data_IF_181485934039
#
_entry.id   IF_181485934039
#
_cell.length_a   1.000
_cell.length_b   1.000
_cell.length_c   1.000
_cell.angle_alpha   90.00
_cell.angle_beta   90.00
_cell.angle_gamma   90.00
#
_symmetry.space_group_name_H-M   'P 1'
#
loop_
_entity.id
_entity.type
_entity.pdbx_description
1 polymer ?
#
# COMPACT_ATOMS: atom_id res chain seq x y z
N UNK A 1 -22.31 0.62 -36.73
CA UNK A 1 -21.91 1.16 -35.70
C UNK A 1 -20.70 0.84 -34.94
N UNK A 2 -19.87 1.16 -35.17
CA UNK A 2 -18.54 0.98 -34.32
C UNK A 2 -18.93 1.28 -33.14
N UNK A 3 -18.87 0.50 -32.22
CA UNK A 3 -18.87 0.84 -30.51
C UNK A 3 -17.52 1.61 -30.13
N UNK A 4 -17.70 2.55 -30.26
CA UNK A 4 -16.19 3.06 -29.38
C UNK A 4 -16.09 2.84 -28.01
N UNK A 5 -15.79 1.90 -27.63
CA UNK A 5 -15.26 1.66 -26.05
C UNK A 5 -13.82 2.57 -25.95
N UNK A 6 -14.39 3.52 -25.08
CA UNK A 6 -13.65 4.45 -24.19
C UNK A 6 -12.55 3.98 -23.93
N UNK A 7 -11.35 4.19 -24.40
CA UNK A 7 -10.13 3.68 -23.21
C UNK A 7 -10.45 4.60 -22.14
N UNK A 8 -10.46 3.71 -20.73
CA UNK A 8 -10.38 4.56 -19.54
C UNK A 8 -9.70 5.27 -19.56
N UNK A 9 -10.27 6.71 -19.06
CA UNK A 9 -9.70 8.14 -18.85
C UNK A 9 -8.44 7.70 -18.31
N UNK A 10 -7.14 7.89 -18.43
CA UNK A 10 -5.63 7.54 -17.41
C UNK A 10 -5.99 8.03 -16.26
N UNK A 11 -6.35 6.96 -15.14
CA UNK A 11 -7.11 7.50 -13.88
C UNK A 11 -6.86 8.93 -13.78
N UNK A 12 -7.44 9.57 -13.14
CA UNK A 12 -7.54 10.74 -12.46
C UNK A 12 -6.91 10.85 -11.19
N UNK A 13 -6.59 9.64 -10.41
CA UNK A 13 -5.97 9.09 -9.09
C UNK A 13 -4.56 9.41 -9.71
N UNK A 14 -3.59 10.33 -8.79
CA UNK A 14 -2.27 9.75 -9.13
C UNK A 14 -1.32 10.30 -7.58
N UNK A 15 -0.10 9.55 -7.50
CA UNK A 15 0.89 9.61 -6.31
C UNK A 15 1.62 9.80 -6.77
N UNK A 16 2.08 11.00 -6.42
CA UNK A 16 3.74 11.01 -6.99
C UNK A 16 4.78 10.18 -5.27
N UNK A 17 5.66 9.60 -5.70
CA UNK A 17 6.69 9.41 -4.46
C UNK A 17 8.14 8.70 -5.24
N UNK A 18 8.81 9.68 -4.37
CA UNK A 18 10.48 9.82 -4.49
C UNK A 18 11.37 9.73 -3.20
N UNK A 19 11.99 8.86 -3.38
CA UNK A 19 13.30 8.30 -2.25
C UNK A 19 14.36 8.80 -3.08
N UNK A 20 15.24 9.68 -1.95
CA UNK A 20 16.65 10.16 -3.00
C UNK A 20 17.27 10.04 -2.13
N UNK A 21 18.54 9.12 -2.09
CA UNK A 21 19.59 8.65 -1.44
C UNK A 21 19.12 7.77 -0.60
N UNK A 22 19.65 7.67 0.92
CA UNK A 22 19.61 6.72 1.88
C UNK A 22 18.64 6.57 2.73
N UNK A 23 17.88 5.23 3.08
CA UNK A 23 16.56 5.14 3.67
C UNK A 23 16.26 5.16 5.02
N UNK A 24 17.93 4.96 5.97
CA UNK A 24 17.94 4.43 6.78
C UNK A 24 17.84 6.41 7.64
N UNK A 25 18.52 7.34 7.28
CA UNK A 25 18.34 8.54 7.63
C UNK A 25 17.13 9.67 6.82
N UNK A 26 16.92 9.48 5.49
CA UNK A 26 16.11 9.84 4.86
C UNK A 26 14.64 10.03 5.05
N UNK A 27 13.59 10.59 5.05
CA UNK A 27 12.36 10.20 5.03
C UNK A 27 11.93 9.91 3.64
N UNK A 28 11.19 8.84 3.47
CA UNK A 28 10.03 8.42 2.43
C UNK A 28 9.57 9.16 2.71
N UNK A 29 8.33 9.89 1.22
CA UNK A 29 7.30 10.96 0.77
C UNK A 29 6.41 10.35 -0.14
N UNK A 30 5.41 10.75 0.19
CA UNK A 30 4.07 10.20 -0.91
C UNK A 30 3.27 11.52 -1.07
N UNK A 31 3.06 12.42 -2.12
CA UNK A 31 1.81 13.27 -2.16
C UNK A 31 1.31 13.38 -3.18
N UNK A 32 -0.43 13.03 -3.26
CA UNK A 32 -1.52 13.14 -3.67
C UNK A 32 -2.02 14.27 -4.59
N UNK A 33 -0.92 13.69 -6.06
CA UNK A 33 -1.02 14.21 -7.12
C UNK A 33 -2.21 14.22 -7.96
N UNK A 34 -3.54 13.85 -7.35
CA UNK A 34 -4.62 13.72 -8.09
C UNK A 34 -5.26 14.44 -8.58
N UNK A 35 -5.86 14.72 -10.03
CA UNK A 35 -6.20 15.59 -10.46
C UNK A 35 -7.39 15.90 -11.11
N UNK A 36 -8.57 15.13 -10.89
CA UNK A 36 -9.77 14.94 -10.50
C UNK A 36 -10.94 15.05 -8.97
N UNK A 37 -9.87 15.29 -7.58
CA UNK A 37 -9.75 15.13 -6.43
C UNK A 37 -10.05 14.39 -5.32
N UNK A 38 -9.56 13.05 -5.98
CA UNK A 38 -9.81 12.01 -5.23
C UNK A 38 -8.78 11.94 -4.22
N UNK A 39 -9.10 11.57 -3.16
CA UNK A 39 -8.22 11.49 -2.18
C UNK A 39 -7.43 9.82 -2.20
N UNK A 40 -6.51 10.23 -1.08
CA UNK A 40 -5.72 8.53 -1.01
C UNK A 40 -6.27 7.76 0.34
N UNK A 41 -6.71 6.98 -0.14
CA UNK A 41 -7.20 5.51 0.82
C UNK A 41 -6.28 4.77 2.11
N UNK A 42 -5.17 4.37 0.74
CA UNK A 42 -4.18 3.32 1.41
C UNK A 42 -3.26 3.09 0.29
N UNK A 43 -2.50 2.82 0.98
CA UNK A 43 -0.73 2.46 0.09
C UNK A 43 -0.27 1.24 0.95
N UNK A 44 0.32 0.39 -0.39
CA UNK A 44 0.99 -0.37 0.32
C UNK A 44 2.47 -0.55 -0.93
N UNK A 45 3.34 -0.69 0.24
CA UNK A 45 4.64 -1.32 -0.60
C UNK A 45 5.20 -2.48 -0.15
N UNK A 46 5.30 -3.42 -2.08
CA UNK A 46 6.14 -4.90 -1.48
C UNK A 46 7.87 -4.83 -2.28
N UNK A 47 8.44 -5.10 -1.64
CA UNK A 47 9.81 -5.17 -1.79
C UNK A 47 10.33 -6.80 -2.46
N UNK A 48 9.23 -7.34 -2.56
CA UNK A 48 9.47 -8.54 -2.48
C UNK A 48 10.00 -8.52 -4.40
N UNK A 49 11.21 -9.46 -4.83
CA UNK A 49 12.42 -9.39 -5.51
C UNK A 49 13.08 -8.56 -5.73
N UNK A 50 13.40 -7.49 -4.85
CA UNK A 50 13.91 -6.32 -4.41
C UNK A 50 15.35 -6.51 -4.35
N UNK A 51 15.42 -7.99 -3.46
CA UNK A 51 16.58 -8.00 -2.42
C UNK A 51 16.90 -7.42 -1.19
N UNK A 52 15.93 -6.40 -0.75
CA UNK A 52 15.76 -5.86 0.16
C UNK A 52 14.92 -6.20 1.36
N UNK A 53 14.59 -5.73 2.41
CA UNK A 53 13.76 -6.10 3.45
C UNK A 53 13.91 -4.57 4.15
N UNK A 54 12.54 -4.53 4.98
CA UNK A 54 12.66 -3.63 6.19
C UNK A 54 12.85 -3.87 6.92
N UNK A 55 13.80 -3.28 7.72
CA UNK A 55 14.15 -3.09 8.98
C UNK A 55 13.65 -2.06 10.21
N UNK A 56 12.54 -2.26 10.51
CA UNK A 56 12.54 -1.01 11.57
C UNK A 56 13.21 -1.62 13.17
N UNK A 57 14.02 -2.05 13.46
CA UNK A 57 14.60 -2.79 14.38
C UNK A 57 15.31 -3.24 15.11
N UNK A 58 16.76 -2.45 15.36
CA UNK A 58 18.14 -2.23 15.70
C UNK A 58 18.75 -4.18 16.01
N UNK A 59 19.06 -4.75 15.29
CA UNK A 59 19.68 -6.05 15.49
C UNK A 59 18.60 -7.10 15.41
N UNK A 60 17.30 -6.58 14.73
CA UNK A 60 16.75 -7.71 14.31
C UNK A 60 17.37 -8.08 12.42
N UNK A 61 16.21 -9.02 12.24
CA UNK A 61 16.45 -9.53 10.55
C UNK A 61 16.31 -8.47 9.58
N UNK A 62 16.72 -8.02 8.52
CA UNK A 62 18.46 -9.10 8.02
C UNK A 62 19.60 -9.13 9.00
N UNK A 63 19.73 -10.45 9.73
CA UNK A 63 20.65 -10.56 10.87
C UNK A 63 22.49 -9.91 10.83
N UNK A 64 22.14 -8.92 9.58
CA UNK A 64 23.69 -8.16 9.47
C UNK A 64 23.83 -7.16 10.38
N UNK A 65 23.67 -6.82 11.90
CA UNK A 65 24.06 -6.40 12.58
C UNK A 65 24.32 -4.99 12.45
N UNK A 66 23.39 -4.10 11.97
CA UNK A 66 22.74 -2.82 11.32
C UNK A 66 21.77 -2.60 12.41
N UNK A 67 22.18 -0.84 12.52
CA UNK A 67 20.74 -0.02 12.95
C UNK A 67 19.75 0.02 12.12
N UNK A 68 18.34 -0.10 12.70
CA UNK A 68 17.35 0.06 12.66
C UNK A 68 16.40 1.53 12.74
N UNK A 69 15.45 1.92 11.81
CA UNK A 69 15.29 2.64 11.90
C UNK A 69 13.35 2.48 11.86
N UNK A 70 12.84 2.85 13.10
CA UNK A 70 11.41 2.02 12.92
C UNK A 70 10.08 3.19 12.18
N UNK A 71 9.43 2.78 11.77
CA UNK A 71 8.43 3.54 10.72
C UNK A 71 8.11 4.55 12.02
N UNK A 72 8.16 5.92 11.46
CA UNK A 72 8.19 6.48 12.33
C UNK A 72 7.43 8.45 11.36
N UNK A 73 6.09 8.70 11.39
CA UNK A 73 5.97 9.55 10.56
C UNK A 73 6.79 11.07 11.51
N UNK A 74 6.80 11.85 10.06
CA UNK A 74 7.50 13.12 10.07
C UNK A 74 6.70 14.19 9.90
N UNK A 75 6.72 15.14 10.94
CA UNK A 75 6.37 16.37 10.71
C UNK A 75 4.64 17.09 10.63
N UNK A 76 4.40 16.02 11.90
CA UNK A 76 2.85 16.16 12.05
C UNK A 76 1.86 15.45 10.37
N UNK A 77 2.43 15.01 9.76
CA UNK A 77 1.81 14.60 8.68
C UNK A 77 0.57 13.31 8.81
N UNK A 78 0.74 12.86 9.68
CA UNK A 78 0.04 11.60 10.00
C UNK A 78 -0.97 12.13 10.54
N UNK A 79 -1.28 13.18 10.81
CA UNK A 79 -2.39 14.39 11.28
C UNK A 79 -3.00 14.86 10.08
N UNK A 80 -2.32 15.47 9.55
CA UNK A 80 -3.38 16.00 8.73
C UNK A 80 -3.23 14.98 7.22
N UNK A 81 -2.76 13.97 6.66
CA UNK A 81 -3.65 12.71 6.22
C UNK A 81 -4.66 11.88 6.84
N UNK A 82 -4.39 12.10 8.20
CA UNK A 82 -5.19 11.32 8.89
C UNK A 82 -4.99 10.09 8.63
N UNK A 83 -3.31 9.55 9.06
CA UNK A 83 -2.90 8.32 9.01
C UNK A 83 -4.03 7.53 10.00
N UNK A 84 -4.40 6.11 10.03
CA UNK A 84 -4.85 5.18 10.08
C UNK A 84 -3.94 3.99 10.99
N UNK A 85 -4.20 4.00 12.65
CA UNK A 85 -3.17 3.49 13.19
C UNK A 85 -3.56 1.99 13.80
N UNK A 86 -2.71 0.88 14.39
CA UNK A 86 -1.45 1.06 13.83
C UNK A 86 -0.93 0.44 12.52
N UNK A 87 0.33 1.35 12.10
CA UNK A 87 0.75 0.97 11.17
C UNK A 87 1.99 -0.11 11.58
N UNK A 88 1.80 -1.15 10.76
CA UNK A 88 2.81 -2.19 11.35
C UNK A 88 3.79 -2.73 10.63
N UNK A 89 4.96 -2.50 10.55
CA UNK A 89 6.27 -2.66 9.56
C UNK A 89 6.64 -4.00 10.66
N UNK A 90 6.50 -5.22 10.39
CA UNK A 90 7.22 -6.69 10.30
C UNK A 90 8.94 -6.40 9.88
N UNK A 91 9.44 -7.00 11.19
CA UNK A 91 10.83 -6.43 10.88
C UNK A 91 11.62 -7.92 10.05
N UNK A 92 12.45 -7.53 9.05
CA UNK A 92 12.86 -8.52 7.67
C UNK A 92 11.58 -8.69 6.85
N UNK A 93 10.28 -8.25 7.15
CA UNK A 93 8.99 -8.16 5.98
C UNK A 93 10.05 -7.26 4.79
N UNK A 94 9.06 -8.20 3.07
CA UNK A 94 8.73 -7.34 2.04
C UNK A 94 7.68 -6.40 1.95
N UNK A 95 7.06 -6.53 2.94
CA UNK A 95 5.53 -6.20 2.87
C UNK A 95 4.79 -5.07 3.88
N UNK A 96 4.58 -3.94 3.83
CA UNK A 96 4.10 -3.16 4.14
C UNK A 96 3.00 -2.42 3.72
N UNK A 97 1.67 -1.83 4.74
CA UNK A 97 0.31 -0.72 4.09
C UNK A 97 0.14 -0.27 5.17
N UNK A 98 -0.04 0.91 4.89
CA UNK A 98 -0.78 2.24 5.40
C UNK A 98 -2.58 2.56 4.89
N UNK A 99 -3.53 3.24 5.95
CA UNK A 99 -4.48 3.81 5.31
C UNK A 99 -4.44 5.08 5.83
N UNK A 100 -5.53 5.54 5.40
CA UNK A 100 -5.69 7.50 5.56
C UNK A 100 -7.17 7.81 5.57
N UNK A 101 -7.26 8.30 6.39
CA UNK A 101 -8.59 9.02 6.86
C UNK A 101 -8.88 10.45 5.48
N UNK A 102 -7.85 11.05 5.37
CA UNK A 102 -8.08 12.42 4.99
C UNK A 102 -6.79 12.89 4.45
N UNK A 103 -6.31 12.03 3.31
CA UNK A 103 -4.92 12.37 2.54
C UNK A 103 -5.28 12.58 1.30
N UNK A 104 -5.83 13.84 0.93
CA UNK A 104 -6.71 14.91 0.32
C UNK A 104 -5.28 15.52 -0.81
N UNK A 105 -5.76 16.09 -2.38
CA UNK A 105 -5.30 16.64 -3.30
C UNK A 105 -4.05 17.38 -2.66
N UNK A 106 -2.59 17.57 -3.34
CA UNK A 106 -1.65 18.11 -2.73
C UNK A 106 -1.08 18.20 -1.41
N UNK A 107 -1.85 17.57 -0.88
CA UNK A 107 -1.40 16.84 0.77
C UNK A 107 0.08 16.09 0.52
N UNK A 108 1.08 15.81 1.78
CA UNK A 108 2.42 14.79 1.72
C UNK A 108 1.71 14.66 3.08
N UNK A 109 2.37 13.02 2.98
CA UNK A 109 2.50 11.86 3.64
C UNK A 109 4.19 11.60 4.18
N UNK A 110 4.58 11.76 4.91
CA UNK A 110 6.13 11.75 5.28
C UNK A 110 6.63 10.97 7.12
N UNK A 111 7.02 9.61 6.27
CA UNK A 111 7.84 8.97 7.29
C UNK A 111 9.42 8.26 7.21
N UNK A 112 9.94 7.91 8.40
CA UNK A 112 11.33 7.39 8.44
C UNK A 112 10.90 5.88 8.36
N UNK A 113 11.45 5.34 7.70
CA UNK A 113 11.48 3.57 8.01
C UNK A 113 13.10 3.41 6.91
N UNK A 114 13.57 2.56 8.01
CA UNK A 114 14.70 2.02 7.55
C UNK A 114 14.66 0.59 6.54
N UNK A 115 15.37 0.07 5.36
CA UNK A 115 14.97 -0.57 4.59
C UNK A 115 16.85 -1.12 4.27
N UNK A 116 16.96 -2.52 4.84
CA UNK A 116 18.07 -3.09 4.26
C UNK A 116 18.37 -4.32 3.62
N UNK A 117 19.88 -4.83 2.93
CA UNK A 117 19.84 -5.94 2.44
C UNK A 117 19.57 -6.92 3.22
N UNK A 118 18.76 -8.05 2.11
CA UNK A 118 18.19 -9.36 2.58
C UNK A 118 19.35 -10.36 2.77
N UNK A 119 20.54 -9.91 2.03
CA UNK A 119 21.84 -10.90 1.98
C UNK A 119 22.72 -10.03 3.73
N UNK A 120 23.10 -10.93 4.78
CA UNK A 120 23.80 -10.13 5.95
C UNK A 120 25.30 -10.17 5.30
N UNK A 121 25.76 -10.40 4.34
CA UNK A 121 26.96 -9.85 3.77
C UNK A 121 27.23 -8.78 2.93
N UNK A 122 26.26 -8.18 2.58
CA UNK A 122 26.06 -6.91 1.48
C UNK A 122 26.01 -5.97 1.95
N UNK A 123 26.77 -4.84 1.45
CA UNK A 123 26.92 -3.50 2.24
C UNK A 123 25.13 -2.77 2.56
N UNK A 124 25.66 -2.00 4.15
CA UNK A 124 23.66 -1.72 5.03
C UNK A 124 23.60 -0.32 4.42
N UNK A 125 23.90 -0.08 2.79
CA UNK A 125 23.60 1.79 2.86
C UNK A 125 22.58 1.13 1.93
N UNK A 126 21.16 1.01 1.67
CA UNK A 126 20.22 0.66 1.14
C UNK A 126 19.13 2.24 0.50
N UNK A 127 19.97 2.68 -1.02
CA UNK A 127 19.55 3.82 -1.51
C UNK A 127 18.24 3.76 -1.73
N UNK A 128 17.68 4.67 -2.67
CA UNK A 128 16.50 4.74 -3.22
C UNK A 128 16.34 4.31 -4.59
N UNK A 129 17.61 4.18 -4.84
CA UNK A 129 17.83 3.00 -6.48
C UNK A 129 17.90 1.73 -6.39
N UNK A 130 17.74 1.02 -4.59
CA UNK A 130 18.14 -0.18 -4.71
C UNK A 130 16.30 -0.96 -4.54
N UNK A 131 15.66 0.31 -4.57
CA UNK A 131 14.33 -0.26 -4.43
C UNK A 131 13.46 -0.29 -5.69
N UNK A 132 13.88 -0.25 -6.69
CA UNK A 132 13.81 -0.25 -8.41
C UNK A 132 13.44 -1.31 -8.49
N UNK A 133 12.08 -1.98 -9.04
CA UNK A 133 11.71 -2.98 -9.04
C UNK A 133 10.43 -3.19 -8.34
N UNK A 134 10.41 -2.89 -7.16
CA UNK A 134 9.32 -2.81 -6.08
C UNK A 134 8.20 -2.64 -6.49
N UNK A 135 7.00 -3.54 -6.09
CA UNK A 135 6.00 -3.05 -6.56
C UNK A 135 4.99 -1.88 -5.47
N UNK A 136 4.64 -1.11 -5.91
CA UNK A 136 3.69 -0.31 -5.00
C UNK A 136 2.17 -0.01 -5.88
N UNK A 137 1.25 -0.05 -4.78
CA UNK A 137 0.09 0.57 -4.69
C UNK A 137 -0.89 1.43 -3.81
N UNK A 138 -1.73 1.97 -4.74
CA UNK A 138 -2.56 3.58 -4.17
C UNK A 138 -3.95 2.91 -4.23
N UNK A 139 -5.04 2.95 -3.14
CA UNK A 139 -6.27 2.76 -3.32
C UNK A 139 -6.74 4.53 -3.42
N UNK A 140 -7.74 4.64 -4.03
CA UNK A 140 -8.18 6.24 -4.04
C UNK A 140 -9.65 5.84 -4.07
N UNK A 141 -10.44 7.55 -3.45
CA UNK A 141 -11.71 7.68 -2.98
C UNK A 141 -12.25 7.24 -4.68
N UNK A 142 -12.35 7.21 -5.36
CA UNK A 142 -13.16 6.96 -6.98
C UNK A 142 -13.05 5.07 -6.72
N UNK A 143 -12.73 4.68 -6.20
CA UNK A 143 -12.95 3.06 -5.81
C UNK A 143 -11.66 2.22 -7.09
N UNK A 144 -10.64 3.20 -7.34
CA UNK A 144 -9.97 2.01 -7.98
C UNK A 144 -8.31 1.96 -7.29
N UNK A 145 -7.43 1.18 -7.29
CA UNK A 145 -6.00 1.26 -7.55
C UNK A 145 -5.56 1.53 -8.51
N UNK A 146 -4.25 2.38 -8.05
CA UNK A 146 -3.54 2.45 -9.43
C UNK A 146 -2.23 1.30 -8.35
N UNK A 147 -1.86 0.70 -9.58
CA UNK A 147 -0.28 -0.24 -9.41
C UNK A 147 0.72 0.40 -10.23
N UNK A 148 2.19 0.02 -9.49
CA UNK A 148 3.24 0.80 -10.38
C UNK A 148 4.60 -0.03 -9.79
N UNK A 149 6.06 0.14 -10.74
CA UNK A 149 6.54 -0.40 -9.83
C UNK A 149 7.92 1.11 -9.49
N UNK A 150 8.87 0.75 -8.78
CA UNK A 150 9.60 1.82 -8.69
C UNK A 150 10.75 1.56 -9.88
N UNK A 151 11.22 2.69 -10.28
CA UNK A 151 12.00 3.06 -11.39
C UNK A 151 12.51 3.95 -11.16
N UNK A 152 13.99 4.03 -12.23
CA UNK A 152 15.23 4.71 -11.86
C UNK A 152 14.64 6.70 -12.21
N UNK A 153 15.68 7.04 -11.81
CA UNK A 153 15.11 8.52 -12.17
C UNK A 153 15.96 9.16 -12.83
N UNK A 154 16.02 9.66 -14.41
CA UNK A 154 17.01 9.90 -15.07
C UNK A 154 17.80 10.85 -14.25
N UNK A 155 19.45 11.01 -14.61
CA UNK A 155 19.83 12.24 -14.30
C UNK A 155 19.94 12.21 -12.20
N UNK A 156 19.76 10.74 -11.83
CA UNK A 156 19.69 10.64 -10.21
C UNK A 156 20.33 9.46 -10.21
N UNK A 157 21.34 8.84 -9.60
CA UNK A 157 21.62 7.64 -9.71
C UNK A 157 21.41 6.81 -8.46
N UNK A 158 21.05 7.62 -7.38
CA UNK A 158 20.93 7.10 -6.22
C UNK A 158 18.91 7.24 -5.63
N UNK A 159 18.49 7.59 -6.44
CA UNK A 159 16.72 7.85 -6.42
C UNK A 159 15.64 6.72 -7.19
N UNK A 160 14.85 6.53 -6.75
CA UNK A 160 13.88 5.72 -7.18
C UNK A 160 12.56 6.64 -6.60
N UNK A 161 12.02 5.99 -7.96
CA UNK A 161 10.14 7.00 -8.27
C UNK A 161 9.51 5.84 -8.46
N UNK A 162 8.27 6.26 -7.98
CA UNK A 162 6.87 5.73 -8.67
C UNK A 162 6.67 5.69 -9.43
N UNK A 163 6.48 5.22 -10.81
CA UNK A 163 5.70 4.87 -11.70
C UNK A 163 4.28 4.13 -11.76
N UNK A 164 3.22 4.74 -11.83
CA UNK A 164 1.87 4.18 -12.06
C UNK A 164 0.92 3.94 -13.49
N UNK A 165 1.48 2.57 -13.75
CA UNK A 165 0.97 2.01 -14.85
C UNK A 165 -0.30 1.17 -15.44
N UNK A 166 -1.29 0.76 -14.03
CA UNK A 166 -2.31 -0.22 -14.29
C UNK A 166 -3.31 0.80 -12.93
N UNK A 167 -4.34 0.18 -13.41
CA UNK A 167 -5.78 1.03 -12.59
C UNK A 167 -6.31 -0.15 -12.73
N UNK A 168 -6.98 -0.87 -11.73
CA UNK A 168 -8.26 -1.71 -11.56
C UNK A 168 -9.03 -0.96 -10.23
N UNK A 169 -10.10 -2.13 -10.60
CA UNK A 169 -11.26 -2.01 -9.56
C UNK A 169 -10.49 -2.09 -7.70
N UNK A 170 -10.71 -1.08 -6.82
CA UNK A 170 -10.65 -1.59 -5.32
C UNK A 170 -11.12 -3.25 -5.05
N UNK A 171 -10.52 -4.17 -4.80
CA UNK A 171 -12.12 -4.88 -4.43
C UNK A 171 -13.18 -4.37 -3.83
N UNK A 172 -13.68 -4.53 -3.54
CA UNK A 172 -15.05 -4.28 -2.97
C UNK A 172 -15.15 -5.56 -1.46
N UNK A 173 -14.87 -5.31 -0.17
CA UNK A 173 -15.75 -6.13 0.91
C UNK A 173 -17.36 -6.14 0.13
N UNK A 174 -17.59 -7.74 0.22
CA UNK A 174 -18.68 -7.92 0.17
C UNK A 174 -19.34 -7.64 1.53
N UNK A 175 -20.50 -6.61 0.36
CA UNK A 175 -21.11 -5.46 1.47
C UNK A 175 -21.80 -6.56 2.39
N UNK A 176 -22.22 -5.78 3.96
CA UNK A 176 -23.13 -6.30 4.97
C UNK A 176 -24.25 -6.89 4.68
N UNK A 177 -25.10 -7.08 3.24
CA UNK A 177 -26.24 -7.38 2.27
C UNK A 177 -25.74 -8.41 1.93
N UNK A 178 -24.71 -9.33 1.35
CA UNK A 178 -24.26 -10.32 0.97
C UNK A 178 -24.39 -11.31 1.97
N UNK A 179 -24.02 -11.09 3.26
CA UNK A 179 -23.72 -11.43 4.58
C UNK A 179 -25.57 -11.79 5.01
N UNK A 180 -26.30 -10.89 4.95
CA UNK A 180 -27.28 -10.51 5.26
C UNK A 180 -28.41 -11.37 4.40
N UNK A 181 -28.31 -11.80 3.28
CA UNK A 181 -28.91 -12.61 2.07
C UNK A 181 -28.50 -14.09 2.84
N UNK A 182 -26.88 -13.98 2.67
CA UNK A 182 -26.48 -15.86 3.08
C UNK A 182 -26.87 -15.99 4.20
N UNK A 183 -27.33 -15.24 5.31
CA UNK A 183 -28.08 -15.57 6.79
C UNK A 183 -29.06 -15.73 6.42
N UNK A 184 -29.95 -15.13 5.28
CA UNK A 184 -31.31 -15.57 5.54
C UNK A 184 -31.22 -16.72 4.58
N UNK A 185 -30.88 -16.87 3.69
CA UNK A 185 -30.76 -18.42 2.57
C UNK A 185 -31.20 -19.45 3.68
N UNK A 186 -29.83 -19.10 4.95
CA UNK A 186 -29.35 -20.31 5.54
C UNK A 186 -30.53 -20.89 6.22
N UNK A 187 -30.71 -19.33 6.83
CA UNK A 187 -31.90 -19.16 8.16
C UNK A 187 -33.32 -19.91 7.33
N UNK A 188 -33.68 -19.94 6.28
CA UNK A 188 -34.95 -20.42 5.95
C UNK A 188 -35.19 -21.79 5.10
N UNK A 189 -33.69 -22.19 4.45
CA UNK A 189 -33.25 -23.62 4.39
C UNK A 189 -33.44 -23.85 5.80
N UNK A 190 -32.74 -24.14 6.79
CA UNK A 190 -32.66 -24.54 8.21
C UNK A 190 -34.62 -24.47 8.63
N UNK A 191 -35.35 -23.36 8.35
CA UNK A 191 -36.34 -23.58 8.85
C UNK A 191 -37.53 -24.65 8.01
N UNK A 192 -37.07 -24.55 7.12
CA UNK A 192 -38.27 -25.72 5.87
C UNK A 192 -37.53 -27.17 6.55
N UNK A 193 -36.31 -27.62 6.89
CA UNK A 193 -35.92 -28.88 7.37
C UNK A 193 -36.32 -29.46 8.52
N UNK A 194 -36.97 -28.13 9.87
CA UNK A 194 -37.21 -28.15 10.68
C UNK A 194 -38.67 -28.15 10.92
N UNK A 195 -39.14 -27.76 9.96
CA UNK A 195 -40.86 -27.89 9.65
C UNK A 195 -41.19 -30.01 9.40
N UNK A 196 -40.10 -30.45 8.75
CA UNK A 196 -40.43 -31.54 8.19
C UNK A 196 -40.85 -32.98 9.04
N UNK A 197 -39.39 -32.63 10.28
CA UNK A 197 -39.71 -33.24 11.27
C UNK A 197 -40.80 -32.97 12.82
N UNK A 198 -41.54 -31.99 12.61
CA UNK A 198 -42.70 -31.69 13.03
C UNK A 198 -44.08 -32.49 12.51
N UNK A 199 -43.71 -33.01 11.40
CA UNK A 199 -45.14 -33.72 11.15
C UNK A 199 -45.03 -35.11 11.22
N UNK A 200 -44.33 -35.49 11.72
CA UNK A 200 -43.97 -37.18 12.15
C UNK A 200 -43.87 -37.43 13.53
N UNK A 201 -44.70 -36.89 14.30
CA UNK A 201 -45.36 -37.03 15.78
C UNK A 201 -46.42 -36.99 15.80
#
# INVERSE_FOLDING_TARGET
MTVSIAAPAQADGNLFFLIDGDTFTQPFSITNNSTAGESVLGFGFNLAGTGVVFDPVDGGPPGNGTLGTPFTPQGGTDVTTGLVNPVSVIDGSTFFSMNFTNFGVGETFSWLLDVDQADPFATPTVLGSDLIGALVYVDFSNGLRGSGLIQAVAGNDDAGQLVITTFTPTPGIPEPSTWAVMILGFGLAGAALRRRTSQFA
#
